data_IF_349323121467
#
_entry.id   IF_349323121467
#
_cell.length_a   1.000
_cell.length_b   1.000
_cell.length_c   1.000
_cell.angle_alpha   90.00
_cell.angle_beta   90.00
_cell.angle_gamma   90.00
#
_symmetry.space_group_name_H-M   'P 1'
#
loop_
_entity.id
_entity.type
_entity.pdbx_description
1 polymer ?
#
# COMPACT_ATOMS: atom_id res chain seq x y z
N UNK A 1 16.11 19.52 -24.07
CA UNK A 1 16.09 18.72 -22.85
C UNK A 1 16.93 19.51 -21.82
N UNK A 2 16.02 19.46 -20.75
CA UNK A 2 16.26 20.29 -19.60
C UNK A 2 16.99 19.22 -18.33
N UNK A 3 18.21 19.10 -18.29
CA UNK A 3 18.65 18.59 -17.32
C UNK A 3 18.10 18.88 -15.75
N UNK A 4 17.65 17.28 -14.91
CA UNK A 4 16.71 17.89 -13.70
C UNK A 4 18.11 17.83 -12.86
N UNK A 5 18.41 19.55 -12.77
CA UNK A 5 19.23 19.94 -11.29
C UNK A 5 18.61 19.98 -10.37
N UNK A 6 17.84 19.18 -9.94
CA UNK A 6 17.22 18.86 -8.24
C UNK A 6 17.78 17.65 -7.62
N UNK A 7 18.62 18.27 -6.45
CA UNK A 7 18.77 17.06 -5.46
C UNK A 7 17.90 16.37 -5.37
N UNK A 8 18.49 14.81 -4.85
CA UNK A 8 17.49 14.07 -4.40
C UNK A 8 16.48 14.12 -3.80
N UNK A 9 14.84 14.07 -3.67
CA UNK A 9 13.68 14.14 -2.69
C UNK A 9 14.09 13.15 -1.79
N UNK A 10 13.18 13.21 -0.26
CA UNK A 10 13.49 12.03 0.54
C UNK A 10 12.42 11.22 -0.43
N UNK A 11 11.34 10.94 -1.33
CA UNK A 11 10.97 10.25 -1.94
C UNK A 11 12.01 9.08 -2.71
N UNK A 12 12.87 9.53 -3.66
CA UNK A 12 13.50 9.47 -4.11
C UNK A 12 14.86 8.17 -3.65
N UNK A 13 15.25 9.07 -2.10
CA UNK A 13 16.00 7.94 -1.60
C UNK A 13 15.44 6.57 -0.75
N UNK A 14 13.98 7.06 -0.30
CA UNK A 14 13.42 5.90 -0.05
C UNK A 14 12.89 5.39 -1.20
N UNK A 15 12.91 5.15 -2.13
CA UNK A 15 12.99 4.48 -3.58
C UNK A 15 13.97 3.30 -3.15
N UNK A 16 15.39 4.34 -3.64
CA UNK A 16 16.11 3.41 -3.99
C UNK A 16 17.02 2.81 -2.55
N UNK A 17 16.35 3.54 -1.78
CA UNK A 17 17.01 2.37 -0.35
C UNK A 17 15.84 1.11 -0.34
N UNK A 18 14.20 1.23 -1.07
CA UNK A 18 13.82 -0.14 -0.83
C UNK A 18 14.24 -0.83 -1.79
N UNK A 19 14.43 -0.19 -2.72
CA UNK A 19 15.36 -1.51 -4.49
C UNK A 19 16.36 -2.05 -4.10
N UNK A 20 17.60 -1.34 -2.95
CA UNK A 20 19.09 -2.22 -3.03
C UNK A 20 18.65 -3.04 -1.99
N UNK A 21 17.85 -2.71 -1.33
CA UNK A 21 16.94 -3.82 -0.12
C UNK A 21 16.59 -4.69 -0.75
N UNK A 22 15.72 -4.87 -1.53
CA UNK A 22 15.08 -5.95 -2.34
C UNK A 22 16.27 -6.70 -3.42
N UNK A 23 17.41 -6.07 -3.76
CA UNK A 23 18.11 -7.01 -4.46
C UNK A 23 19.08 -7.67 -3.65
N UNK A 24 19.21 -7.27 -2.31
CA UNK A 24 20.30 -7.38 -1.56
C UNK A 24 19.39 -8.66 -1.22
N UNK A 25 18.42 -8.69 -0.41
CA UNK A 25 17.58 -10.13 0.15
C UNK A 25 17.18 -11.17 -0.56
N UNK A 26 17.00 -10.63 -1.92
CA UNK A 26 16.90 -12.00 -2.88
C UNK A 26 18.23 -12.48 -3.20
N UNK A 27 19.53 -11.78 -3.16
CA UNK A 27 20.28 -12.12 -3.42
C UNK A 27 21.11 -13.70 -2.48
N UNK A 28 20.63 -13.10 -1.03
CA UNK A 28 21.18 -13.57 -0.07
C UNK A 28 20.11 -14.87 0.29
N UNK A 29 18.94 -14.84 -0.16
CA UNK A 29 17.63 -15.65 -0.55
C UNK A 29 18.58 -17.21 -1.38
N UNK A 30 18.98 -16.49 -2.38
CA UNK A 30 19.50 -17.80 -3.59
C UNK A 30 20.66 -18.19 -3.22
N UNK A 31 22.10 -17.56 -2.25
CA UNK A 31 23.21 -17.68 -2.89
C UNK A 31 23.77 -18.92 -1.27
N UNK A 32 24.62 -19.72 -1.73
CA UNK A 32 24.80 -20.63 -0.88
C UNK A 32 26.42 -19.91 -0.74
N UNK A 33 26.89 -19.18 -1.38
CA UNK A 33 28.19 -18.58 -0.91
C UNK A 33 28.88 -17.30 -0.13
N UNK A 34 29.17 -17.89 1.17
CA UNK A 34 29.35 -17.31 2.69
C UNK A 34 29.69 -15.61 1.61
N UNK A 35 31.01 -15.75 1.01
CA UNK A 35 31.39 -14.26 0.39
C UNK A 35 30.25 -13.08 -0.13
N UNK A 36 29.73 -13.81 -0.63
CA UNK A 36 28.35 -12.90 -1.24
C UNK A 36 27.35 -13.32 -0.72
N UNK A 37 27.09 -13.66 0.18
CA UNK A 37 26.17 -13.23 1.31
C UNK A 37 27.10 -12.08 1.78
N UNK A 38 27.74 -12.04 2.34
CA UNK A 38 28.50 -10.14 2.93
C UNK A 38 28.38 -9.38 2.50
N UNK A 39 28.40 -9.46 0.46
CA UNK A 39 28.43 -8.57 0.11
C UNK A 39 26.79 -8.03 0.46
N UNK A 40 25.94 -8.95 -0.11
CA UNK A 40 24.50 -8.62 -0.03
C UNK A 40 24.18 -7.94 1.65
N UNK A 41 24.84 -8.28 2.52
CA UNK A 41 25.05 -7.34 3.72
C UNK A 41 25.20 -6.28 3.81
N UNK A 42 26.20 -5.88 3.08
CA UNK A 42 26.38 -4.94 2.75
C UNK A 42 25.82 -4.11 1.96
N UNK A 43 25.13 -4.48 1.32
CA UNK A 43 24.24 -3.52 0.46
C UNK A 43 23.07 -3.14 1.26
N UNK A 44 22.59 -4.30 1.72
CA UNK A 44 21.50 -3.91 2.96
C UNK A 44 21.87 -2.76 4.24
N UNK A 45 23.32 -2.97 4.75
CA UNK A 45 23.50 -1.58 5.10
C UNK A 45 23.76 -0.08 4.79
N UNK A 46 24.19 -0.27 3.30
CA UNK A 46 23.65 0.64 2.44
C UNK A 46 22.31 1.53 2.28
N UNK A 47 21.22 0.57 1.89
CA UNK A 47 20.38 0.72 2.14
C UNK A 47 19.64 1.09 3.13
N UNK A 48 20.03 0.88 4.33
CA UNK A 48 19.60 1.10 5.54
C UNK A 48 19.60 2.67 5.75
N UNK A 49 21.80 3.27 5.28
CA UNK A 49 21.69 4.32 5.64
C UNK A 49 21.14 5.37 4.70
N UNK A 50 20.69 4.85 3.75
CA UNK A 50 20.02 6.03 2.25
C UNK A 50 18.53 6.00 3.21
N UNK A 51 18.06 5.02 3.78
CA UNK A 51 16.38 5.14 4.03
C UNK A 51 16.27 5.85 5.62
N UNK A 52 17.85 6.24 6.31
CA UNK A 52 18.15 7.12 7.33
C UNK A 52 17.81 8.34 6.84
N UNK A 53 18.78 8.66 5.89
CA UNK A 53 18.78 10.08 5.18
C UNK A 53 17.49 10.15 4.78
N UNK A 54 16.83 9.33 4.22
CA UNK A 54 15.39 9.46 3.66
C UNK A 54 13.94 10.77 5.01
N UNK A 55 14.40 9.34 5.65
CA UNK A 55 13.37 10.04 7.13
C UNK A 55 14.33 11.40 7.32
N UNK A 56 15.22 11.58 7.67
CA UNK A 56 15.95 13.05 8.20
C UNK A 56 15.56 14.11 7.06
N UNK A 57 15.88 14.09 5.90
CA UNK A 57 14.73 14.79 5.05
C UNK A 57 13.41 15.35 4.97
N UNK A 58 12.50 14.04 5.19
CA UNK A 58 11.08 14.23 5.86
C UNK A 58 10.38 15.03 6.88
N UNK A 59 11.66 14.60 8.08
CA UNK A 59 10.77 14.97 9.50
C UNK A 59 11.75 16.33 9.83
N UNK A 60 12.71 16.66 9.09
CA UNK A 60 13.44 17.65 9.64
C UNK A 60 14.65 17.78 10.72
N UNK A 61 14.60 16.53 11.05
CA UNK A 61 15.26 16.19 12.29
C UNK A 61 16.30 15.18 12.20
N UNK A 62 17.50 15.52 13.11
CA UNK A 62 18.12 14.69 12.74
C UNK A 62 18.19 13.59 14.09
N UNK A 63 18.56 12.66 12.92
CA UNK A 63 17.83 11.16 13.88
C UNK A 63 19.32 10.57 14.22
N UNK A 64 20.04 10.06 15.22
CA UNK A 64 21.29 9.43 15.55
C UNK A 64 21.18 8.35 14.96
N UNK A 65 21.99 8.14 14.05
CA UNK A 65 21.52 6.76 13.18
C UNK A 65 22.04 5.23 13.32
N UNK A 66 21.34 4.78 13.91
CA UNK A 66 21.01 3.56 14.41
C UNK A 66 20.48 2.51 13.38
N UNK A 67 20.41 2.46 12.44
CA UNK A 67 20.52 1.69 11.00
C UNK A 67 20.04 -0.21 11.08
N UNK A 68 20.62 -0.64 12.09
CA UNK A 68 20.99 -1.83 12.39
C UNK A 68 19.73 -2.43 12.41
N UNK A 69 18.79 -1.60 12.99
CA UNK A 69 17.18 -2.33 13.13
C UNK A 69 16.25 -2.43 11.76
N UNK A 70 16.75 -1.79 10.73
CA UNK A 70 16.13 -1.47 9.71
C UNK A 70 16.76 -2.96 8.71
N UNK A 71 18.30 -3.16 8.96
CA UNK A 71 18.58 -4.16 8.49
C UNK A 71 17.86 -5.39 9.10
N UNK A 72 17.77 -5.58 10.53
CA UNK A 72 17.56 -6.87 10.95
C UNK A 72 15.66 -6.75 10.63
N UNK A 73 15.10 -6.02 10.71
CA UNK A 73 13.89 -6.07 9.97
C UNK A 73 13.90 -6.71 8.32
N UNK A 74 14.40 -6.12 7.70
CA UNK A 74 15.00 -6.98 6.24
C UNK A 74 15.10 -8.44 6.52
N UNK A 75 16.13 -8.65 7.27
CA UNK A 75 16.52 -9.92 7.09
C UNK A 75 15.40 -10.99 7.75
N UNK A 76 14.57 -10.90 8.58
CA UNK A 76 13.60 -11.27 9.56
C UNK A 76 12.43 -12.38 8.03
N UNK A 77 12.94 -11.38 6.79
CA UNK A 77 12.12 -12.06 5.66
C UNK A 77 12.88 -12.99 4.52
N UNK A 78 13.87 -13.51 5.31
CA UNK A 78 15.20 -14.12 4.18
C UNK A 78 15.59 -15.37 4.95
N UNK A 79 15.08 -16.32 4.77
CA UNK A 79 15.06 -17.78 5.32
C UNK A 79 14.94 -19.21 4.23
N UNK A 80 15.45 -19.99 5.33
CA UNK A 80 15.22 -21.29 4.55
C UNK A 80 13.76 -21.67 4.11
N UNK A 81 12.96 -21.64 3.00
CA UNK A 81 11.27 -21.99 2.55
C UNK A 81 11.19 -20.37 2.51
N UNK A 82 11.98 -19.39 2.36
CA UNK A 82 11.39 -18.65 1.78
C UNK A 82 11.51 -17.83 0.24
N UNK A 83 10.20 -17.81 -0.68
CA UNK A 83 10.43 -18.11 -2.10
C UNK A 83 11.59 -16.82 -2.35
N UNK A 84 12.56 -16.84 -3.00
CA UNK A 84 13.93 -16.09 -3.37
C UNK A 84 13.59 -14.70 -4.10
N UNK A 85 12.27 -14.42 -4.64
CA UNK A 85 12.72 -12.78 -4.75
C UNK A 85 11.52 -12.10 -3.65
N UNK A 86 11.78 -10.89 -3.20
CA UNK A 86 11.03 -10.17 -2.73
C UNK A 86 10.52 -9.04 -3.38
N UNK A 87 8.85 -9.22 -2.94
CA UNK A 87 8.02 -8.28 -3.84
C UNK A 87 7.37 -7.21 -3.19
N UNK A 88 6.99 -6.63 -3.51
CA UNK A 88 6.17 -5.08 -2.78
C UNK A 88 5.23 -6.09 -2.37
N UNK A 89 4.78 -5.57 -1.01
CA UNK A 89 3.61 -6.48 -0.49
C UNK A 89 2.14 -5.89 -1.48
N UNK A 90 1.15 -7.05 -0.84
CA UNK A 90 -0.09 -6.62 -1.70
C UNK A 90 -1.26 -6.17 -0.55
N UNK A 91 -1.73 -5.44 -0.57
CA UNK A 91 -2.76 -4.86 -0.38
C UNK A 91 -3.73 -4.58 -0.59
N UNK A 92 -5.03 -4.85 -0.63
CA UNK A 92 -6.62 -4.72 -0.81
C UNK A 92 -7.27 -3.92 -0.48
N UNK A 93 -8.32 -3.16 -1.24
CA UNK A 93 -8.96 -2.28 -0.92
C UNK A 93 -10.92 -2.35 -1.48
N UNK A 94 -11.60 -1.95 -1.30
CA UNK A 94 -12.94 -2.30 -1.35
C UNK A 94 -13.56 -1.25 -0.89
N UNK A 95 -14.15 -0.36 -2.17
CA UNK A 95 -15.28 0.86 -2.26
C UNK A 95 -16.41 0.07 -2.75
N UNK A 96 -17.18 -0.43 -1.85
CA UNK A 96 -18.64 -0.60 -1.87
C UNK A 96 -19.66 0.11 -2.02
N UNK A 97 -20.38 0.00 -3.00
CA UNK A 97 -21.71 1.44 -3.08
C UNK A 97 -23.14 0.11 -2.73
N UNK A 98 -23.67 0.87 -2.55
CA UNK A 98 -25.43 0.86 -1.61
C UNK A 98 -26.00 1.40 -2.97
N UNK A 99 -27.61 0.47 -2.97
CA UNK A 99 -28.73 0.77 -4.09
C UNK A 99 -28.86 2.34 -3.86
N UNK A 100 -28.58 3.57 -2.97
CA UNK A 100 -29.14 4.59 -2.35
C UNK A 100 -27.75 5.32 -3.23
N UNK A 101 -26.46 4.64 -3.87
CA UNK A 101 -25.54 5.46 -4.53
C UNK A 101 -24.01 5.94 -3.32
N UNK A 102 -24.53 5.59 -2.43
CA UNK A 102 -23.60 5.78 -1.36
C UNK A 102 -22.70 4.47 -1.13
N UNK A 103 -21.33 5.15 -0.69
CA UNK A 103 -20.15 4.20 0.07
C UNK A 103 -20.15 4.36 1.41
N UNK A 104 -19.25 2.84 1.39
CA UNK A 104 -19.09 2.20 2.78
C UNK A 104 -17.71 2.67 3.00
N UNK A 105 -17.63 3.55 4.25
CA UNK A 105 -16.19 3.90 4.79
C UNK A 105 -16.16 3.42 6.18
N UNK A 106 -14.96 3.19 6.99
CA UNK A 106 -14.74 3.06 8.05
C UNK A 106 -13.76 3.93 8.81
N UNK A 107 -13.81 4.22 10.14
CA UNK A 107 -12.99 5.02 10.96
C UNK A 107 -12.19 3.70 11.71
N UNK A 108 -11.04 4.48 11.06
CA UNK A 108 -9.49 3.33 11.94
C UNK A 108 -9.84 3.84 13.26
N UNK A 109 -9.37 2.64 14.17
CA UNK A 109 -9.40 2.79 15.57
C UNK A 109 -8.54 3.92 16.03
N UNK A 110 -7.09 2.70 15.37
CA UNK A 110 -5.49 3.52 15.37
C UNK A 110 -5.67 5.37 15.59
N UNK A 111 -6.21 5.90 14.06
CA UNK A 111 -5.87 6.89 13.59
C UNK A 111 -6.99 8.00 13.51
N UNK A 112 -8.21 7.43 13.74
CA UNK A 112 -9.50 7.99 13.30
C UNK A 112 -9.92 8.73 12.23
N UNK A 113 -8.21 7.95 11.06
CA UNK A 113 -8.95 8.38 9.54
C UNK A 113 -10.42 7.61 8.93
N UNK A 114 -11.33 8.35 8.43
CA UNK A 114 -12.17 7.22 7.33
C UNK A 114 -11.22 7.03 6.11
N UNK A 115 -11.70 5.88 5.39
CA UNK A 115 -11.62 5.35 4.14
C UNK A 115 -12.37 3.78 3.98
N UNK A 116 -12.15 3.43 2.96
CA UNK A 116 -12.78 2.10 2.26
C UNK A 116 -11.85 0.93 3.10
N UNK A 117 -13.02 0.10 3.45
CA UNK A 117 -12.39 -1.42 3.54
C UNK A 117 -10.98 -2.27 3.35
N UNK A 118 -10.23 -2.10 3.75
CA UNK A 118 -8.71 -2.66 3.78
C UNK A 118 -7.77 -3.50 4.07
N UNK A 119 -7.61 -4.27 3.64
CA UNK A 119 -6.42 -5.27 4.57
C UNK A 119 -5.12 -5.89 2.98
N UNK A 120 -4.55 -7.27 3.94
CA UNK A 120 -3.43 -7.82 3.44
C UNK A 120 -4.09 -8.71 2.77
N UNK A 121 -3.23 -8.74 1.72
CA UNK A 121 -3.49 -10.11 0.73
C UNK A 121 -3.03 -11.51 1.42
N UNK A 122 -3.73 -11.81 1.89
CA UNK A 122 -3.23 -13.49 2.73
C UNK A 122 -3.64 -14.72 1.71
N UNK A 123 -2.66 -15.35 2.20
CA UNK A 123 -2.24 -16.34 1.29
C UNK A 123 -2.94 -17.46 1.34
N UNK A 124 -3.79 -17.96 0.34
CA UNK A 124 -4.63 -18.79 -0.14
C UNK A 124 -6.13 -18.26 -0.41
N UNK A 125 -6.23 -16.72 -0.68
CA UNK A 125 -7.43 -16.07 -1.24
C UNK A 125 -6.75 -15.74 -2.38
N UNK A 126 -8.01 -15.30 -3.50
CA UNK A 126 -8.05 -14.37 -4.21
C UNK A 126 -7.94 -12.85 -4.05
N UNK A 127 -7.50 -11.97 -4.58
CA UNK A 127 -7.47 -10.43 -4.67
C UNK A 127 -8.87 -9.98 -3.93
N UNK A 128 -9.68 -10.81 -4.96
CA UNK A 128 -11.41 -10.55 -4.93
C UNK A 128 -12.13 -11.42 -3.68
N UNK A 129 -11.36 -12.45 -3.09
CA UNK A 129 -12.25 -12.84 -2.06
C UNK A 129 -11.33 -12.06 -0.76
N UNK A 130 -10.58 -11.74 -0.67
CA UNK A 130 -9.47 -10.49 0.22
C UNK A 130 -10.73 -9.48 0.40
N UNK A 131 -10.97 -8.96 -0.60
CA UNK A 131 -11.87 -7.59 -0.95
C UNK A 131 -13.10 -7.97 -0.32
N UNK A 132 -13.74 -8.94 -0.82
CA UNK A 132 -15.38 -9.55 0.42
C UNK A 132 -14.92 -9.96 1.80
N UNK A 133 -13.79 -10.49 2.25
CA UNK A 133 -13.76 -11.22 3.29
C UNK A 133 -13.27 -9.21 4.47
N UNK A 134 -12.67 -8.90 3.99
CA UNK A 134 -12.22 -7.33 4.70
C UNK A 134 -13.19 -6.30 4.90
N UNK A 135 -14.13 -6.47 3.42
CA UNK A 135 -15.54 -5.45 3.99
C UNK A 135 -16.39 -6.52 5.28
N UNK A 136 -16.70 -7.83 4.99
CA UNK A 136 -17.45 -8.55 6.21
C UNK A 136 -16.38 -8.28 7.30
N UNK A 137 -15.33 -8.38 7.66
CA UNK A 137 -15.00 -8.65 8.78
C UNK A 137 -14.84 -7.03 9.40
N UNK A 138 -14.63 -6.04 8.88
CA UNK A 138 -14.24 -4.17 9.56
C UNK A 138 -15.98 -3.77 9.06
N UNK A 139 -16.83 -4.48 8.55
CA UNK A 139 -17.98 -3.71 8.30
C UNK A 139 -19.21 -4.37 8.97
N UNK A 140 -19.33 -5.85 8.55
CA UNK A 140 -20.21 -6.72 8.64
C UNK A 140 -21.39 -6.54 7.47
N UNK A 141 -21.05 -6.11 6.21
CA UNK A 141 -21.97 -5.91 5.13
C UNK A 141 -21.16 -7.36 4.64
N UNK A 142 -22.08 -7.86 3.58
CA UNK A 142 -22.23 -8.75 2.63
C UNK A 142 -21.58 -8.02 1.43
N UNK A 143 -20.50 -8.54 0.69
CA UNK A 143 -20.32 -7.60 -0.60
C UNK A 143 -19.76 -8.74 -1.88
N UNK A 144 -20.45 -8.29 -3.30
CA UNK A 144 -19.79 -8.95 -4.29
C UNK A 144 -19.13 -7.94 -5.35
N UNK A 145 -18.00 -8.37 -5.85
CA UNK A 145 -16.72 -7.56 -6.41
C UNK A 145 -17.45 -7.53 -7.99
N UNK A 146 -17.41 -6.30 -8.59
CA UNK A 146 -17.77 -5.94 -9.53
C UNK A 146 -16.50 -5.82 -10.70
N UNK A 147 -15.83 -4.91 -10.20
CA UNK A 147 -14.68 -4.64 -11.06
C UNK A 147 -13.29 -3.98 -10.44
N UNK A 148 -11.78 -4.34 -10.68
CA UNK A 148 -10.89 -3.74 -10.62
C UNK A 148 -10.48 -2.30 -10.85
N UNK A 149 -11.08 -1.08 -9.55
CA UNK A 149 -10.66 0.41 -9.94
C UNK A 149 -9.24 0.97 -10.37
N UNK A 150 -8.62 -0.12 -9.56
CA UNK A 150 -7.16 0.68 -9.93
C UNK A 150 -6.05 -0.63 -8.90
N UNK A 151 -4.76 -0.28 -9.86
CA UNK A 151 -3.73 -0.57 -9.52
C UNK A 151 -2.76 0.61 -9.10
N UNK A 152 -2.35 0.31 -7.78
CA UNK A 152 -1.49 1.60 -7.62
C UNK A 152 -0.21 1.22 -6.69
N UNK A 153 1.17 1.77 -6.87
CA UNK A 153 2.50 1.90 -5.94
C UNK A 153 1.90 2.54 -4.68
N UNK A 154 1.58 2.55 -3.62
CA UNK A 154 1.47 2.93 -2.42
C UNK A 154 2.57 4.21 -1.85
N UNK A 155 3.66 3.43 -2.29
CA UNK A 155 5.03 4.27 -1.62
C UNK A 155 5.62 4.98 -2.57
N UNK A 156 4.88 5.09 -3.72
CA UNK A 156 5.03 5.93 -5.06
C UNK A 156 4.12 7.41 -4.74
N UNK A 157 3.23 6.74 -4.30
CA UNK A 157 1.52 7.81 -4.08
C UNK A 157 2.03 8.43 -2.61
N UNK A 158 2.87 7.80 -1.65
CA UNK A 158 3.56 8.70 -0.34
C UNK A 158 2.13 7.99 0.59
N UNK A 159 1.54 6.91 0.68
CA UNK A 159 0.59 6.54 1.75
C UNK A 159 1.47 5.43 2.49
N UNK A 160 2.56 4.90 1.99
CA UNK A 160 3.06 3.83 1.93
C UNK A 160 4.82 3.95 2.40
N UNK A 161 5.22 3.42 3.53
CA UNK A 161 6.73 3.86 3.82
C UNK A 161 7.86 2.37 3.05
N UNK A 162 6.71 1.59 2.73
CA UNK A 162 7.85 0.51 1.90
C UNK A 162 6.98 0.22 0.69
N UNK A 163 7.53 -0.82 -0.24
CA UNK A 163 7.14 -1.36 -1.36
C UNK A 163 5.97 -1.87 -1.47
N UNK A 164 4.75 -1.67 -2.20
CA UNK A 164 3.40 -2.07 -2.08
C UNK A 164 2.90 -1.71 -2.68
N UNK A 165 1.61 -2.72 -3.83
CA UNK A 165 0.78 -2.13 -4.47
C UNK A 165 -0.53 -2.43 -3.66
N UNK A 166 -1.32 -1.36 -4.06
CA UNK A 166 -3.13 -1.29 -3.56
C UNK A 166 -3.67 -1.40 -5.05
N UNK A 167 -4.42 -2.70 -4.30
CA UNK A 167 -5.38 -3.20 -5.82
C UNK A 167 -7.14 -2.89 -5.38
N UNK A 168 -7.40 -1.79 -5.68
CA UNK A 168 -8.74 -1.35 -5.18
C UNK A 168 -9.82 -1.86 -6.19
N UNK A 169 -11.09 -2.73 -5.42
CA UNK A 169 -12.37 -3.01 -6.24
C UNK A 169 -12.98 -2.40 -5.93
N UNK A 170 -14.38 -2.23 -7.00
CA UNK A 170 -15.38 -1.58 -6.92
C UNK A 170 -15.99 -3.04 -6.03
N UNK A 171 -16.71 -3.02 -5.18
CA UNK A 171 -17.72 -3.78 -4.87
C UNK A 171 -18.99 -3.77 -4.91
N UNK A 172 -20.31 -4.24 -4.87
CA UNK A 172 -21.81 -3.99 -5.15
C UNK A 172 -21.98 -4.77 -3.37
N UNK A 173 -22.79 -3.80 -2.66
CA UNK A 173 -23.82 -4.57 -0.84
C UNK A 173 -24.42 -5.05 -2.00
N UNK A 174 -24.92 -6.71 -1.24
CA UNK A 174 -25.45 -7.56 -1.34
C UNK A 174 -26.61 -7.35 -0.35
N UNK A 175 -25.69 -7.24 1.08
CA UNK A 175 -26.60 -7.72 2.45
C UNK A 175 -25.82 -7.36 3.64
N UNK A 176 -26.31 -7.83 4.72
CA UNK A 176 -25.34 -7.62 5.81
C UNK A 176 -26.40 -6.39 6.36
N UNK A 177 -25.78 -6.10 7.84
CA UNK A 177 -25.56 -5.38 8.37
C UNK A 177 -25.01 -3.98 9.19
N UNK A 178 -24.30 -3.24 9.20
CA UNK A 178 -23.43 -2.30 9.66
C UNK A 178 -23.06 -2.80 11.13
N UNK A 179 -21.56 -3.15 11.38
CA UNK A 179 -21.12 -3.34 12.30
C UNK A 179 -19.48 -3.21 12.26
N UNK A 180 -19.42 -2.32 13.33
CA UNK A 180 -17.99 -2.03 13.23
C UNK A 180 -16.95 -3.50 13.62
N UNK A 181 -16.09 -3.36 13.44
CA UNK A 181 -14.99 -4.60 13.53
C UNK A 181 -14.33 -3.98 15.18
N UNK A 182 -14.63 -5.00 16.50
CA UNK A 182 -14.02 -4.04 17.41
C UNK A 182 -12.95 -3.79 18.25
N UNK A 183 -11.86 -4.60 17.38
CA UNK A 183 -10.27 -3.77 17.72
C UNK A 183 -9.94 -2.81 16.48
N UNK A 184 -10.54 -2.59 15.20
CA UNK A 184 -9.40 -2.03 13.83
C UNK A 184 -10.42 -0.86 13.55
N UNK A 185 -11.72 -1.19 14.28
CA UNK A 185 -12.72 -0.17 13.69
C UNK A 185 -12.94 0.66 14.20
N UNK A 186 -13.09 2.03 14.60
CA UNK A 186 -13.96 2.67 15.64
C UNK A 186 -15.90 2.66 15.10
N UNK A 187 -15.79 2.97 14.16
CA UNK A 187 -17.29 3.53 13.16
C UNK A 187 -16.72 3.14 12.28
N UNK A 188 -18.30 2.63 11.46
CA UNK A 188 -18.63 2.36 9.77
C UNK A 188 -19.70 2.96 9.35
N UNK A 189 -19.83 3.31 8.17
CA UNK A 189 -21.05 4.19 7.98
C UNK A 189 -21.19 4.32 5.99
N UNK A 190 -22.02 4.09 5.76
CA UNK A 190 -22.75 4.74 4.45
C UNK A 190 -22.64 6.30 4.22
N UNK A 191 -21.90 6.77 3.12
CA UNK A 191 -21.20 8.15 2.77
C UNK A 191 -22.16 8.77 1.27
N UNK A 192 -22.82 10.16 1.11
CA UNK A 192 -23.27 9.99 -0.34
C UNK A 192 -22.12 10.96 -0.81
N UNK A 193 -21.79 11.15 -2.11
CA UNK A 193 -20.97 12.02 -2.79
C UNK A 193 -21.12 13.47 -2.43
N UNK A 194 -20.67 14.01 -2.15
CA UNK A 194 -19.93 15.31 -1.11
C UNK A 194 -20.79 15.54 0.04
N UNK A 195 -20.92 14.44 0.91
CA UNK A 195 -20.85 14.04 2.50
C UNK A 195 -19.41 13.06 2.85
N UNK A 196 -18.42 12.79 2.60
CA UNK A 196 -17.67 12.24 3.00
C UNK A 196 -17.30 13.20 4.31
N UNK A 197 -16.88 12.42 5.19
CA UNK A 197 -15.44 12.94 6.44
C UNK A 197 -14.82 13.48 6.05
N UNK A 198 -14.64 14.52 6.88
CA UNK A 198 -13.39 15.70 6.76
C UNK A 198 -12.04 14.95 6.71
N UNK A 199 -12.24 14.25 7.20
CA UNK A 199 -10.56 12.98 7.70
C UNK A 199 -10.77 11.76 6.73
N UNK A 200 -10.94 11.58 5.67
CA UNK A 200 -10.92 10.71 4.94
C UNK A 200 -9.43 10.71 4.08
N UNK A 201 -8.84 9.50 4.09
CA UNK A 201 -7.67 9.36 3.27
C UNK A 201 -7.96 9.64 2.07
N UNK A 202 -7.22 10.30 1.36
CA UNK A 202 -6.96 10.02 0.20
C UNK A 202 -8.27 10.11 -0.93
N UNK A 203 -9.03 11.01 -0.45
CA UNK A 203 -10.50 10.93 -1.27
C UNK A 203 -10.33 11.59 -2.72
N UNK A 204 -9.52 12.54 -2.64
CA UNK A 204 -9.26 13.12 -3.84
C UNK A 204 -8.68 12.42 -5.09
N UNK A 205 -8.04 11.37 -4.92
CA UNK A 205 -7.27 10.54 -5.95
C UNK A 205 -8.58 9.10 -6.19
N UNK A 206 -9.54 8.73 -5.73
CA UNK A 206 -10.19 7.55 -5.42
C UNK A 206 -12.17 8.04 -5.50
N UNK A 207 -12.53 8.80 -4.25
CA UNK A 207 -13.75 9.00 -4.51
C UNK A 207 -14.30 9.40 -5.85
N UNK A 208 -14.40 9.85 -6.58
CA UNK A 208 -14.90 10.61 -8.01
C UNK A 208 -14.73 8.85 -8.87
N UNK A 209 -13.77 8.37 -9.22
CA UNK A 209 -13.96 6.92 -9.61
C UNK A 209 -14.50 6.26 -9.00
N UNK A 210 -14.75 6.18 -7.46
CA UNK A 210 -15.71 5.28 -6.79
C UNK A 210 -17.27 5.31 -7.26
N UNK A 211 -17.71 6.78 -7.17
CA UNK A 211 -18.83 7.02 -7.35
C UNK A 211 -19.33 6.80 -9.05
N UNK A 212 -18.68 7.42 -9.37
CA UNK A 212 -18.99 7.05 -11.36
C UNK A 212 -18.92 5.75 -11.47
N UNK A 213 -18.39 4.97 -10.76
CA UNK A 213 -18.40 3.18 -10.70
C UNK A 213 -20.00 2.49 -9.63
N UNK A 214 -20.04 3.53 -8.92
CA UNK A 214 -21.52 2.91 -8.44
C UNK A 214 -22.33 3.43 -9.13
N UNK A 215 -22.67 4.26 -9.76
CA UNK A 215 -23.59 4.97 -10.91
C UNK A 215 -23.52 4.10 -11.96
N UNK A 216 -22.71 2.65 -11.99
CA UNK A 216 -22.81 1.81 -13.25
C UNK A 216 -22.02 2.49 -14.57
N UNK A 217 -21.43 3.69 -14.38
CA UNK A 217 -20.16 3.82 -15.36
C UNK A 217 -19.06 3.05 -15.28
N UNK A 218 -18.50 2.66 -16.28
CA UNK A 218 -17.40 1.38 -17.32
C UNK A 218 -16.20 2.71 -17.32
N UNK A 219 -15.53 2.33 -16.42
CA UNK A 219 -14.79 3.49 -16.36
C UNK A 219 -12.97 2.02 -16.90
N UNK A 220 -11.64 2.39 -17.33
CA UNK A 220 -10.38 1.83 -17.32
C UNK A 220 -9.85 1.79 -16.06
N UNK A 221 -9.48 0.43 -15.28
CA UNK A 221 -8.74 0.02 -14.31
C UNK A 221 -7.56 1.52 -14.52
N UNK A 222 -7.66 2.21 -13.47
CA UNK A 222 -6.53 3.12 -13.39
C UNK A 222 -5.37 3.11 -12.69
N UNK A 223 -4.04 3.45 -13.65
CA UNK A 223 -2.67 3.30 -12.55
C UNK A 223 -1.98 4.33 -12.29
N UNK A 224 -0.71 4.26 -11.63
CA UNK A 224 0.32 5.07 -11.26
C UNK A 224 0.31 6.32 -12.66
N UNK A 225 0.33 7.32 -12.62
CA UNK A 225 0.72 8.43 -13.59
C UNK A 225 2.28 7.96 -14.41
N UNK A 226 2.47 8.36 -16.01
CA UNK A 226 3.30 7.75 -16.00
C UNK A 226 4.65 8.79 -15.20
N UNK A 227 5.88 8.21 -15.68
CA UNK A 227 7.42 8.56 -15.63
C UNK A 227 8.12 8.14 -16.36
N UNK A 228 9.24 8.76 -16.38
CA UNK A 228 10.37 8.34 -16.90
C UNK A 228 10.65 7.29 -16.29
N UNK A 229 11.90 6.22 -17.05
CA UNK A 229 12.33 5.32 -16.47
C UNK A 229 13.24 5.45 -15.43
N UNK A 230 13.37 4.80 -14.40
CA UNK A 230 14.24 5.47 -13.74
C UNK A 230 15.52 4.05 -13.38
N UNK A 231 14.97 3.21 -14.63
CA UNK A 231 16.53 2.50 -14.64
C UNK A 231 17.02 2.46 -16.44
N UNK A 232 16.92 3.43 -17.12
CA UNK A 232 17.26 3.56 -17.78
C UNK A 232 17.25 5.11 -18.28
N UNK A 233 18.72 6.03 -18.79
CA UNK A 233 18.66 7.16 -18.68
C UNK A 233 17.55 7.90 -20.12
#
# INVERSE_FOLDING_TARGET
MTEPTGHPEARDLARWSSALAGIARTGMAFTENLYERERYEEVLHIAADIKAAAEELENDIAVERETDHFVQEWLQNVGEGVPGYVTPKIAIGAVVGNDDGEILLVQRADSGIWLYPTGWADIGYSASEVAVKEVAEETGIDCEPVSLLSVIDGQRMGFSRFGMYMLLFHCRAIGGELRAHPLETSDVGWFAEGELPEATAGAGWWAEPAFEAIRGATAPTRFDPPRSNPWRP
#
